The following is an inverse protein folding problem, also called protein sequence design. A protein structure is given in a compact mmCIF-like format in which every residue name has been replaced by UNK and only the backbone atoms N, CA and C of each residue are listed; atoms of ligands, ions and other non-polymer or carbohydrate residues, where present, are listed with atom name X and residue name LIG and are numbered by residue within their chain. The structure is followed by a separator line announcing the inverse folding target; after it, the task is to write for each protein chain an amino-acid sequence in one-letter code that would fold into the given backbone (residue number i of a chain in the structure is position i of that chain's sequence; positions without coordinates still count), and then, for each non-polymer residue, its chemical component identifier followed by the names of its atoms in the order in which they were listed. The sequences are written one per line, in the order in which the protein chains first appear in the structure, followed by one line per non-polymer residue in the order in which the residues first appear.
data_IF_091946993064
#
_entry.id   IF_091946993064
#
_cell.length_a   1.000
_cell.length_b   1.000
_cell.length_c   1.000
_cell.angle_alpha   90.00
_cell.angle_beta   90.00
_cell.angle_gamma   90.00
#
_symmetry.space_group_name_H-M   'P 1'
#
loop_
_entity.id
_entity.type
_entity.pdbx_description
1 polymer ?
#
# COMPACT_ATOMS: atom_id res chain seq x y z
N UNK A 1 -19.25 32.98 76.91
CA UNK A 1 -18.96 34.39 76.51
C UNK A 1 -19.17 33.34 74.77
N UNK A 2 -19.88 34.06 74.45
CA UNK A 2 -20.38 34.57 72.91
C UNK A 2 -19.05 34.63 72.04
N UNK A 3 -19.20 34.16 70.85
CA UNK A 3 -18.50 34.71 69.92
C UNK A 3 -18.87 33.80 68.60
N UNK A 4 -19.88 34.11 68.00
CA UNK A 4 -20.07 32.80 66.67
C UNK A 4 -19.29 33.84 65.55
N UNK A 5 -18.53 32.93 64.38
CA UNK A 5 -18.22 33.82 62.93
C UNK A 5 -19.02 32.59 62.14
N UNK A 6 -19.68 32.87 61.12
CA UNK A 6 -20.62 32.45 60.21
C UNK A 6 -19.52 32.82 59.15
N UNK A 7 -19.50 31.51 58.73
CA UNK A 7 -18.26 31.27 57.49
C UNK A 7 -19.46 30.30 56.22
N UNK A 8 -19.44 31.61 55.22
CA UNK A 8 -20.52 31.19 54.42
C UNK A 8 -19.76 30.40 53.16
N UNK A 9 -20.38 29.52 52.72
CA UNK A 9 -20.46 28.59 51.09
C UNK A 9 -19.64 29.36 50.28
N UNK A 10 -18.48 28.77 49.82
CA UNK A 10 -18.42 28.76 48.06
C UNK A 10 -17.68 27.67 47.95
N UNK A 11 -18.45 26.37 48.04
CA UNK A 11 -17.88 24.81 47.26
C UNK A 11 -18.31 25.36 45.73
N UNK A 12 -17.03 25.96 45.54
CA UNK A 12 -16.98 25.69 44.00
C UNK A 12 -16.36 24.32 43.62
N UNK A 13 -17.59 23.59 43.11
CA UNK A 13 -17.02 22.41 42.46
C UNK A 13 -15.92 22.71 40.72
N UNK A 14 -14.59 22.89 41.16
CA UNK A 14 -13.88 22.43 40.56
C UNK A 14 -14.35 21.69 39.63
N UNK A 15 -14.82 21.29 38.19
CA UNK A 15 -15.19 20.72 37.55
C UNK A 15 -14.29 20.54 36.80
N UNK A 16 -13.41 19.29 37.60
CA UNK A 16 -11.83 18.56 36.45
C UNK A 16 -12.66 18.89 35.38
N UNK A 17 -12.51 19.20 34.29
CA UNK A 17 -12.55 18.86 33.22
C UNK A 17 -11.70 17.80 33.01
N UNK A 18 -12.47 16.02 32.64
CA UNK A 18 -11.99 14.84 32.84
C UNK A 18 -11.48 15.48 30.69
N UNK A 19 -10.07 15.82 30.65
CA UNK A 19 -9.52 15.52 29.40
C UNK A 19 -10.13 14.00 29.02
N UNK A 20 -11.41 13.81 28.24
CA UNK A 20 -11.93 13.07 28.19
C UNK A 20 -10.46 12.05 27.21
N UNK A 21 -10.04 11.36 27.72
CA UNK A 21 -9.01 10.32 27.61
C UNK A 21 -9.88 9.88 26.15
N UNK A 22 -9.96 9.60 25.12
CA UNK A 22 -10.61 9.38 23.79
C UNK A 22 -9.75 7.61 23.53
N UNK A 23 -10.54 6.85 23.96
CA UNK A 23 -10.17 5.92 24.20
C UNK A 23 -10.31 4.81 22.43
N UNK A 24 -9.91 4.13 22.39
CA UNK A 24 -10.14 3.17 21.08
C UNK A 24 -11.21 2.56 20.83
N UNK A 25 -11.96 2.33 20.42
CA UNK A 25 -13.61 1.57 20.16
C UNK A 25 -12.82 0.71 19.52
N UNK A 26 -13.79 -0.53 20.57
CA UNK A 26 -13.35 -2.00 20.50
C UNK A 26 -14.36 -2.56 19.28
N UNK A 27 -14.73 -3.28 18.12
CA UNK A 27 -15.12 -3.81 17.62
C UNK A 27 -17.09 -3.93 17.39
N UNK A 28 -17.33 -3.34 16.75
CA UNK A 28 -19.16 -2.96 17.15
C UNK A 28 -19.51 -1.79 17.76
N UNK A 29 -18.57 -1.18 18.30
CA UNK A 29 -18.83 0.30 18.66
C UNK A 29 -19.19 1.15 18.27
N UNK A 30 -20.43 1.95 18.11
CA UNK A 30 -20.95 2.83 16.90
C UNK A 30 -21.44 4.01 17.56
N UNK A 31 -21.06 5.27 17.74
CA UNK A 31 -21.55 6.27 18.57
C UNK A 31 -20.69 7.15 19.69
N UNK A 32 -19.52 6.74 20.13
CA UNK A 32 -18.45 7.70 20.86
C UNK A 32 -17.38 7.76 19.65
N UNK A 33 -16.91 9.40 20.20
CA UNK A 33 -15.95 9.84 19.39
C UNK A 33 -14.48 8.97 19.44
N UNK A 34 -14.03 8.57 19.08
CA UNK A 34 -12.72 7.30 18.94
C UNK A 34 -11.35 8.28 18.56
N UNK A 35 -9.97 7.98 19.12
CA UNK A 35 -8.93 8.12 18.93
C UNK A 35 -8.39 8.18 17.57
N UNK A 36 -8.67 9.21 16.52
CA UNK A 36 -7.93 8.23 14.98
C UNK A 36 -6.29 8.04 15.24
N UNK A 37 -6.38 6.95 14.68
CA UNK A 37 -4.76 6.52 14.34
C UNK A 37 -3.98 8.03 13.70
N UNK A 38 -3.09 8.64 14.77
CA UNK A 38 -2.18 9.00 13.95
C UNK A 38 -0.72 8.73 12.79
N UNK A 39 -1.24 9.43 11.58
CA UNK A 39 -0.63 9.02 10.52
C UNK A 39 1.26 8.84 10.61
N UNK A 40 2.01 9.64 11.56
CA UNK A 40 3.13 9.31 11.73
C UNK A 40 3.38 8.37 13.19
N UNK A 41 2.23 8.14 14.33
CA UNK A 41 3.16 7.30 15.26
C UNK A 41 2.18 6.05 15.33
N UNK A 42 1.12 5.79 14.59
CA UNK A 42 0.53 4.45 14.37
C UNK A 42 1.39 3.68 14.50
N UNK A 43 1.45 2.35 15.37
CA UNK A 43 2.73 1.32 15.81
C UNK A 43 2.09 0.37 14.76
N UNK A 44 3.54 -0.65 14.14
CA UNK A 44 2.67 -1.51 12.79
C UNK A 44 1.90 -2.77 13.73
N UNK A 45 1.86 -2.88 14.83
CA UNK A 45 1.05 -3.94 15.73
C UNK A 45 -0.33 -3.23 15.53
N UNK A 46 -0.62 -1.79 15.70
CA UNK A 46 -1.89 -1.44 15.35
C UNK A 46 -2.46 -1.30 13.96
N UNK A 47 -1.87 -1.92 12.91
CA UNK A 47 -2.06 -1.87 11.73
C UNK A 47 -2.72 -3.13 11.33
N UNK A 48 -2.04 -4.12 12.55
CA UNK A 48 -2.69 -5.46 12.39
C UNK A 48 -4.13 -5.70 12.46
N UNK A 49 -4.63 -4.45 13.44
CA UNK A 49 -6.07 -4.51 13.01
C UNK A 49 -7.05 -4.41 11.99
N UNK A 50 -6.66 -3.90 10.91
CA UNK A 50 -7.27 -3.47 10.22
C UNK A 50 -7.21 -4.91 9.34
N UNK A 51 -6.69 -6.03 9.79
CA UNK A 51 -6.58 -7.24 8.74
C UNK A 51 -4.56 -7.39 8.34
N UNK A 52 -4.63 -8.80 8.82
CA UNK A 52 -2.76 -9.19 8.60
C UNK A 52 -2.63 -8.80 7.51
N UNK A 53 -3.23 -8.49 6.23
CA UNK A 53 -3.04 -8.27 5.00
C UNK A 53 -2.60 -6.66 5.02
N UNK A 54 -3.24 -5.94 5.54
CA UNK A 54 -2.90 -4.72 6.16
C UNK A 54 -1.63 -4.27 6.62
N UNK A 55 -1.39 -5.27 7.39
CA UNK A 55 -0.20 -4.70 8.65
C UNK A 55 0.87 -5.23 7.99
N UNK A 56 0.74 -6.26 7.19
CA UNK A 56 2.20 -6.95 6.60
C UNK A 56 2.63 -6.31 5.55
N UNK A 57 1.43 -5.03 4.40
CA UNK A 57 1.87 -4.42 3.70
C UNK A 57 2.43 -3.42 3.94
N UNK A 58 1.97 -2.67 5.34
CA UNK A 58 3.10 -1.34 5.68
C UNK A 58 4.06 -1.64 6.17
N UNK A 59 3.78 -3.40 6.76
CA UNK A 59 5.59 -3.35 7.02
C UNK A 59 6.33 -3.50 5.67
N UNK A 60 5.96 -4.17 5.11
CA UNK A 60 6.78 -4.30 3.65
C UNK A 60 7.50 -2.81 3.03
N UNK A 61 6.72 -2.12 3.11
CA UNK A 61 6.79 -0.83 2.45
C UNK A 61 7.91 -0.08 3.33
N UNK A 62 7.65 -0.04 4.69
CA UNK A 62 8.96 0.47 5.79
C UNK A 62 10.10 0.11 5.87
N UNK A 63 10.14 -1.37 5.18
CA UNK A 63 11.33 -2.15 5.47
C UNK A 63 11.98 -1.89 4.06
N UNK A 64 10.86 -1.77 2.69
CA UNK A 64 11.67 -1.40 1.19
C UNK A 64 12.17 -0.10 1.30
N UNK A 65 11.51 1.17 1.63
CA UNK A 65 11.89 2.34 1.98
C UNK A 65 13.60 2.50 2.73
N UNK A 66 13.54 1.69 3.64
CA UNK A 66 14.50 1.49 4.59
C UNK A 66 16.02 1.20 3.50
N UNK A 67 15.62 -0.28 3.06
CA UNK A 67 16.48 -0.64 1.95
C UNK A 67 16.69 0.07 0.92
N UNK A 68 15.98 0.97 0.33
CA UNK A 68 16.25 1.33 -0.71
C UNK A 68 17.35 3.03 -0.42
N UNK A 69 16.78 3.09 0.57
CA UNK A 69 17.81 4.18 1.52
C UNK A 69 19.37 3.89 1.67
N UNK A 70 19.43 2.89 2.34
CA UNK A 70 20.67 1.91 2.10
C UNK A 70 21.56 2.08 0.67
N UNK A 71 20.64 1.15 0.18
CA UNK A 71 21.33 1.10 -1.11
C UNK A 71 21.19 2.86 -1.83
N UNK A 72 20.27 3.87 -1.85
CA UNK A 72 21.36 5.37 -2.37
C UNK A 72 22.48 5.69 -1.44
N UNK A 73 22.10 5.53 0.25
CA UNK A 73 23.49 5.80 0.11
C UNK A 73 25.31 5.01 -0.07
N UNK A 74 24.70 3.65 -0.52
CA UNK A 74 25.98 3.43 -0.88
C UNK A 74 26.31 3.59 -2.48
N UNK A 75 25.20 4.24 -3.19
CA UNK A 75 25.18 4.64 -4.81
C UNK A 75 25.85 6.06 -4.53
N UNK A 76 25.79 6.83 -3.35
CA UNK A 76 26.49 8.55 -3.41
C UNK A 76 28.38 8.03 -4.12
N UNK A 77 28.38 7.00 -3.58
CA UNK A 77 29.84 6.75 -4.22
C UNK A 77 30.01 7.11 -5.59
N UNK A 78 28.95 6.22 -6.18
CA UNK A 78 29.03 6.39 -8.06
C UNK A 78 28.72 7.35 -8.27
N UNK A 79 27.63 8.42 -7.74
CA UNK A 79 27.32 9.88 -7.87
C UNK A 79 28.21 10.59 -8.00
N UNK A 80 28.93 10.53 -6.97
CA UNK A 80 30.72 11.44 -7.03
C UNK A 80 31.26 11.03 -7.53
N UNK A 81 31.61 9.77 -8.43
CA UNK A 81 32.26 9.19 -8.95
C UNK A 81 32.07 9.95 -10.58
N UNK A 82 30.54 9.82 -10.97
CA UNK A 82 30.12 10.56 -11.72
C UNK A 82 30.15 11.79 -12.00
N UNK A 83 30.56 12.93 -10.90
CA UNK A 83 30.45 14.44 -10.50
C UNK A 83 31.76 14.88 -10.71
N UNK A 84 33.21 13.74 -10.90
CA UNK A 84 34.18 14.22 -10.76
C UNK A 84 34.65 15.04 -12.27
N UNK A 85 35.90 15.34 -12.28
CA UNK A 85 36.24 15.98 -13.67
C UNK A 85 37.01 14.80 -14.07
N UNK A 86 37.57 13.85 -13.82
CA UNK A 86 37.83 12.86 -14.89
C UNK A 86 36.48 12.15 -15.64
N UNK A 87 35.15 12.42 -15.41
CA UNK A 87 34.27 11.62 -15.46
C UNK A 87 33.73 12.80 -16.72
N UNK A 88 33.27 14.50 -16.29
CA UNK A 88 32.66 15.42 -16.98
C UNK A 88 33.95 15.80 -17.63
N UNK A 89 33.84 16.75 -18.84
CA UNK A 89 34.99 17.09 -19.64
C UNK A 89 34.46 18.59 -19.17
N UNK A 90 35.26 19.58 -19.61
CA UNK A 90 35.20 20.52 -19.08
C UNK A 90 34.11 21.74 -20.34
N UNK A 91 33.83 21.01 -21.58
CA UNK A 91 33.75 21.48 -22.76
C UNK A 91 31.81 22.27 -22.68
N UNK A 92 31.02 21.87 -21.70
CA UNK A 92 29.65 21.72 -21.51
C UNK A 92 28.86 23.49 -20.97
N UNK A 93 27.96 23.40 -21.42
CA UNK A 93 27.06 24.67 -21.01
C UNK A 93 26.87 24.11 -19.56
N UNK A 94 26.99 25.77 -18.66
CA UNK A 94 26.68 25.41 -17.03
C UNK A 94 25.43 24.99 -16.62
N UNK A 95 24.18 25.06 -17.81
CA UNK A 95 22.79 24.73 -16.87
C UNK A 95 22.52 23.07 -17.06
N UNK A 96 22.67 22.51 -18.32
CA UNK A 96 22.89 20.74 -18.09
C UNK A 96 23.90 20.49 -16.90
N UNK A 97 25.36 21.03 -16.76
CA UNK A 97 26.13 20.73 -15.30
C UNK A 97 25.20 20.53 -14.46
N UNK A 98 24.49 20.94 -14.34
CA UNK A 98 23.80 21.26 -12.76
C UNK A 98 22.85 20.11 -12.06
N UNK A 99 21.63 19.95 -13.17
CA UNK A 99 20.84 19.00 -13.12
C UNK A 99 21.35 17.61 -13.33
N UNK A 100 22.47 17.01 -14.45
CA UNK A 100 22.87 15.83 -14.61
C UNK A 100 24.19 15.81 -13.65
N UNK A 101 24.56 16.66 -12.93
CA UNK A 101 25.57 16.17 -12.29
C UNK A 101 25.61 14.74 -11.06
N UNK A 102 26.11 13.81 -11.51
CA UNK A 102 26.23 12.65 -10.75
C UNK A 102 25.12 11.58 -11.24
N UNK A 103 24.88 12.01 -12.75
CA UNK A 103 24.06 10.67 -13.21
C UNK A 103 25.37 9.81 -14.42
N UNK A 104 24.85 8.89 -14.65
CA UNK A 104 25.88 8.17 -15.77
C UNK A 104 26.10 8.56 -17.24
N UNK A 105 25.46 9.77 -17.44
CA UNK A 105 25.17 10.46 -18.93
C UNK A 105 26.96 10.73 -19.22
N UNK A 106 27.72 10.24 -19.99
CA UNK A 106 28.47 10.83 -21.05
C UNK A 106 28.01 11.94 -21.52
N UNK A 107 29.03 12.83 -21.30
CA UNK A 107 29.03 13.97 -22.24
C UNK A 107 29.86 13.93 -23.20
N UNK A 108 30.85 14.04 -22.92
CA UNK A 108 32.69 13.81 -23.68
C UNK A 108 32.48 12.57 -24.46
N UNK A 109 32.05 13.41 -25.91
CA UNK A 109 31.58 12.34 -27.09
C UNK A 109 32.32 13.05 -27.97
N UNK A 110 33.12 12.06 -29.10
CA UNK A 110 34.22 12.82 -29.77
C UNK A 110 33.53 11.73 -31.29
N UNK A 111 33.54 12.18 -32.82
CA UNK A 111 33.55 11.51 -33.75
C UNK A 111 35.00 10.95 -34.25
N UNK A 112 34.90 9.86 -34.50
CA UNK A 112 35.69 8.65 -34.97
C UNK A 112 35.39 8.15 -36.40
N UNK A 113 36.70 8.15 -36.90
CA UNK A 113 36.58 7.50 -38.53
C UNK A 113 36.16 6.36 -38.20
N UNK A 114 35.06 5.47 -38.82
CA UNK A 114 34.73 4.20 -38.79
C UNK A 114 34.60 3.65 -40.79
N UNK A 115 36.01 3.20 -41.33
CA UNK A 115 35.11 3.34 -42.56
C UNK A 115 34.70 1.68 -42.95
N UNK A 116 34.58 0.62 -41.81
CA UNK A 116 33.58 -0.76 -42.22
C UNK A 116 32.39 -0.50 -41.75
N UNK A 117 32.05 0.69 -40.92
CA UNK A 117 30.56 0.58 -40.23
C UNK A 117 29.05 1.21 -41.72
N UNK A 118 28.49 0.60 -41.33
CA UNK A 118 26.86 0.68 -42.51
C UNK A 118 25.83 1.49 -41.60
N UNK A 119 25.06 2.16 -42.22
CA UNK A 119 24.01 3.36 -41.99
C UNK A 119 23.13 2.51 -41.19
N UNK A 120 22.81 0.89 -41.97
CA UNK A 120 22.07 0.28 -41.64
C UNK A 120 22.08 -0.47 -40.42
N UNK A 121 23.24 -0.41 -40.05
CA UNK A 121 24.12 -0.48 -38.12
C UNK A 121 23.32 0.21 -37.44
N UNK A 122 22.91 1.47 -37.95
CA UNK A 122 22.93 2.46 -36.74
C UNK A 122 21.17 3.38 -36.91
N UNK A 123 20.44 2.50 -37.90
CA UNK A 123 18.88 2.68 -38.17
C UNK A 123 17.84 3.76 -37.27
N UNK A 124 18.05 2.91 -35.62
CA UNK A 124 17.54 3.48 -34.39
C UNK A 124 18.33 4.94 -34.12
N UNK A 125 19.43 4.82 -33.95
CA UNK A 125 20.33 5.89 -33.51
C UNK A 125 21.07 6.60 -34.62
N UNK A 126 20.23 7.35 -35.44
CA UNK A 126 20.41 8.31 -36.61
C UNK A 126 21.66 9.04 -35.47
N UNK A 127 21.56 10.16 -35.27
CA UNK A 127 22.18 10.74 -34.42
C UNK A 127 24.12 10.60 -34.15
N UNK A 128 24.17 9.29 -34.01
CA UNK A 128 25.61 8.97 -33.68
C UNK A 128 26.64 8.44 -35.08
N UNK A 129 25.37 8.25 -36.03
CA UNK A 129 26.40 8.32 -37.49
C UNK A 129 26.38 9.38 -38.58
N UNK A 130 27.29 9.64 -39.08
CA UNK A 130 27.88 11.09 -40.07
C UNK A 130 28.79 10.51 -41.35
N UNK A 131 28.08 11.29 -42.47
CA UNK A 131 28.58 11.14 -43.38
C UNK A 131 29.17 12.33 -43.72
N UNK A 132 30.35 12.26 -44.42
CA UNK A 132 31.46 13.51 -45.03
C UNK A 132 30.47 14.57 -46.10
N UNK A 133 30.15 15.41 -46.34
CA UNK A 133 29.70 15.98 -47.39
C UNK A 133 30.89 16.29 -48.36
N UNK A 134 32.12 16.06 -48.39
CA UNK A 134 32.98 16.33 -48.90
C UNK A 134 33.14 14.72 -49.65
N UNK A 135 33.04 13.35 -49.11
CA UNK A 135 33.94 12.42 -49.33
C UNK A 135 32.71 11.16 -48.30
N UNK A 136 31.86 10.60 -49.61
CA UNK A 136 31.19 9.90 -49.19
C UNK A 136 31.64 8.30 -48.67
N UNK A 137 33.04 7.99 -49.04
CA UNK A 137 33.56 7.02 -48.28
C UNK A 137 34.14 7.48 -46.35
N UNK A 138 34.52 8.71 -46.70
CA UNK A 138 34.87 9.23 -44.91
C UNK A 138 33.49 8.82 -43.94
N UNK A 139 33.26 8.46 -43.04
CA UNK A 139 32.14 7.47 -42.53
C UNK A 139 32.78 7.96 -40.81
N UNK A 140 31.56 8.78 -40.52
CA UNK A 140 32.02 9.08 -38.42
C UNK A 140 31.28 8.34 -37.74
N UNK A 141 31.77 7.54 -36.53
CA UNK A 141 30.43 7.70 -35.43
C UNK A 141 30.82 7.86 -34.35
N UNK A 142 30.16 8.26 -33.41
CA UNK A 142 29.92 9.20 -32.13
C UNK A 142 30.31 8.21 -30.87
N UNK A 143 32.09 8.33 -30.28
CA UNK A 143 31.83 7.38 -29.26
C UNK A 143 31.91 8.38 -28.34
N UNK A 144 31.49 7.88 -27.08
CA UNK A 144 31.70 8.22 -26.10
C UNK A 144 32.95 8.08 -25.43
N UNK A 145 34.05 9.01 -24.55
CA UNK A 145 35.38 9.01 -23.97
C UNK A 145 35.16 8.87 -22.48
N UNK A 146 34.27 9.53 -21.98
CA UNK A 146 34.12 8.65 -20.35
C UNK A 146 34.58 7.49 -20.42
N UNK A 147 35.74 7.51 -19.48
CA UNK A 147 36.43 6.21 -18.34
C UNK A 147 35.73 5.74 -17.58
N UNK A 148 35.05 4.74 -17.50
CA UNK A 148 34.71 4.40 -16.28
C UNK A 148 35.49 3.31 -15.78
N UNK A 149 35.35 4.12 -13.96
CA UNK A 149 36.50 3.38 -13.28
C UNK A 149 36.00 2.04 -12.85
N UNK A 150 37.01 0.86 -12.47
CA UNK A 150 36.36 -0.18 -11.73
C UNK A 150 35.68 0.26 -10.50
N UNK A 151 36.08 1.28 -9.70
CA UNK A 151 35.31 1.57 -8.62
C UNK A 151 33.76 1.07 -8.92
N UNK A 152 33.31 1.84 -10.20
CA UNK A 152 31.95 1.86 -10.09
C UNK A 152 31.17 0.16 -10.52
N UNK A 153 31.88 -0.08 -10.90
CA UNK A 153 31.81 -1.94 -11.14
C UNK A 153 31.46 -2.55 -9.79
N UNK A 154 32.35 -2.09 -9.36
CA UNK A 154 32.71 -2.57 -7.85
C UNK A 154 31.22 -2.31 -7.05
N UNK A 155 31.51 -1.24 -6.76
CA UNK A 155 29.92 -0.70 -5.98
C UNK A 155 28.51 -1.05 -6.27
N UNK A 156 28.75 -1.41 -7.65
CA UNK A 156 27.08 -2.16 -8.42
C UNK A 156 26.86 -3.33 -8.03
N UNK A 157 28.17 -3.99 -7.82
CA UNK A 157 28.11 -5.56 -7.34
C UNK A 157 27.79 -5.47 -5.88
N UNK A 158 28.08 -4.70 -5.28
CA UNK A 158 28.11 -4.92 -3.71
C UNK A 158 26.05 -4.34 -3.79
N UNK A 159 26.13 -3.21 -4.22
CA UNK A 159 24.56 -2.89 -3.93
C UNK A 159 23.41 -3.91 -4.65
N UNK A 160 24.11 -4.97 -5.90
CA UNK A 160 23.19 -6.47 -6.16
C UNK A 160 23.33 -7.09 -5.02
N UNK A 161 24.43 -7.43 -4.63
CA UNK A 161 24.22 -8.46 -3.57
C UNK A 161 23.72 -7.70 -2.41
N UNK A 162 23.92 -6.57 -1.62
CA UNK A 162 23.24 -6.04 -0.60
C UNK A 162 21.46 -6.62 -0.82
N UNK A 163 21.24 -5.61 -2.34
CA UNK A 163 19.31 -5.89 -2.19
C UNK A 163 18.91 -7.68 -2.51
N UNK A 164 19.69 -8.28 -2.76
CA UNK A 164 19.42 -9.64 -3.11
C UNK A 164 19.50 -10.61 -2.01
N UNK A 165 20.46 -9.74 -0.74
CA UNK A 165 20.29 -10.40 0.73
C UNK A 165 19.44 -9.67 1.37
N UNK A 166 19.25 -8.57 0.87
CA UNK A 166 18.01 -7.67 1.79
C UNK A 166 16.57 -8.34 1.29
N UNK A 167 16.58 -9.15 0.08
CA UNK A 167 15.00 -9.20 -0.13
C UNK A 167 15.11 -10.58 -0.05
N UNK A 168 15.76 -11.31 0.91
CA UNK A 168 15.85 -12.79 1.27
C UNK A 168 15.56 -12.60 2.76
N UNK A 169 15.71 -11.94 3.13
CA UNK A 169 16.16 -11.40 4.96
C UNK A 169 14.76 -11.22 5.18
N UNK A 170 14.12 -10.15 4.27
CA UNK A 170 12.65 -9.28 4.46
C UNK A 170 11.64 -10.84 4.46
N UNK A 171 12.17 -11.24 3.36
CA UNK A 171 11.79 -12.84 2.88
C UNK A 171 11.12 -13.56 4.08
N UNK A 172 12.13 -13.76 4.72
CA UNK A 172 11.93 -14.42 5.90
C UNK A 172 11.31 -13.80 7.65
N UNK A 173 11.65 -12.34 7.21
CA UNK A 173 11.12 -11.93 8.19
C UNK A 173 9.72 -11.81 8.04
N UNK A 174 9.11 -11.84 7.15
CA UNK A 174 7.77 -11.08 6.45
C UNK A 174 6.86 -12.63 7.14
N UNK A 175 7.68 -14.07 6.86
CA UNK A 175 6.86 -15.19 7.36
C UNK A 175 6.52 -15.32 8.75
N UNK A 176 7.93 -14.68 9.15
CA UNK A 176 7.10 -14.92 10.75
C UNK A 176 6.84 -13.76 11.22
N UNK A 177 6.80 -12.81 10.96
CA UNK A 177 5.44 -11.58 10.89
C UNK A 177 4.52 -11.97 10.38
N UNK A 178 3.70 -12.69 9.64
CA UNK A 178 2.47 -13.21 9.60
C UNK A 178 2.00 -14.13 10.13
N UNK A 179 2.80 -15.62 10.83
CA UNK A 179 2.64 -16.16 11.32
C UNK A 179 2.13 -15.30 13.17
N UNK A 180 3.23 -14.52 13.56
CA UNK A 180 2.95 -13.69 14.48
C UNK A 180 1.65 -12.96 14.52
N UNK A 181 0.81 -11.71 13.17
CA UNK A 181 0.02 -11.53 13.43
C UNK A 181 -1.65 -12.56 13.27
N UNK A 182 -1.40 -13.91 12.73
CA UNK A 182 -2.25 -14.89 12.47
C UNK A 182 -2.79 -15.45 13.72
N UNK A 183 -1.64 -15.58 14.63
CA UNK A 183 -2.16 -15.77 16.23
C UNK A 183 -2.44 -14.64 16.75
N UNK A 184 -2.52 -13.16 16.77
CA UNK A 184 -2.90 -12.22 17.51
C UNK A 184 -3.94 -11.83 16.99
N UNK A 185 -4.74 -12.33 15.98
CA UNK A 185 -5.82 -12.10 15.14
C UNK A 185 -7.39 -13.64 15.60
N UNK A 186 -7.80 -13.34 16.42
CA UNK A 186 -8.24 -14.16 16.62
C UNK A 186 -9.70 -14.24 15.60
N UNK A 187 -10.17 -15.12 14.61
CA UNK A 187 -10.86 -14.80 13.52
C UNK A 187 -12.43 -15.98 14.13
N UNK A 188 -13.66 -15.71 13.45
CA UNK A 188 -14.26 -16.69 13.36
C UNK A 188 -14.50 -18.19 12.51
N UNK A 189 -13.72 -17.43 11.60
CA UNK A 189 -12.71 -19.06 10.68
C UNK A 189 -12.38 -20.07 11.42
N UNK A 190 -11.31 -19.66 12.32
CA UNK A 190 -10.87 -20.23 13.48
C UNK A 190 -11.45 -21.43 14.06
N UNK A 191 -12.55 -21.08 14.32
CA UNK A 191 -13.44 -21.89 15.11
C UNK A 191 -14.84 -22.44 14.22
N UNK A 192 -14.55 -21.94 12.99
CA UNK A 192 -16.33 -22.53 11.98
C UNK A 192 -15.29 -23.43 10.79
N UNK A 193 -16.51 -24.57 11.10
CA UNK A 193 -15.66 -25.42 10.02
C UNK A 193 -17.54 -25.51 9.17
N UNK A 194 -16.81 -25.96 7.47
CA UNK A 194 -17.68 -26.23 5.93
C UNK A 194 -17.75 -27.25 5.73
N UNK A 195 -18.84 -27.81 6.21
CA UNK A 195 -18.84 -29.18 5.51
C UNK A 195 -19.73 -28.90 4.19
N UNK A 196 -19.33 -29.64 3.19
CA UNK A 196 -19.54 -29.27 2.01
C UNK A 196 -20.21 -30.90 1.35
N UNK A 197 -21.07 -30.77 0.45
CA UNK A 197 -21.92 -31.97 0.16
C UNK A 197 -22.29 -32.88 1.11
N UNK A 198 -23.24 -32.23 2.10
CA UNK A 198 -24.19 -33.24 2.94
C UNK A 198 -24.82 -33.75 1.80
N UNK A 199 -25.74 -34.82 2.97
CA UNK A 199 -27.22 -35.66 2.75
C UNK A 199 -28.07 -34.71 1.88
N UNK A 200 -28.73 -35.30 0.55
CA UNK A 200 -29.94 -34.43 0.55
C UNK A 200 -31.13 -33.98 1.27
N UNK A 201 -31.20 -34.61 2.36
CA UNK A 201 -31.76 -34.10 3.87
C UNK A 201 -31.38 -33.39 4.51
N UNK A 202 -30.19 -33.21 4.96
CA UNK A 202 -29.70 -32.23 5.70
C UNK A 202 -30.08 -30.83 6.20
N UNK A 203 -31.19 -30.71 6.71
CA UNK A 203 -32.19 -29.37 6.84
C UNK A 203 -32.38 -29.32 8.21
N UNK A 204 -32.48 -29.78 9.33
CA UNK A 204 -32.38 -30.02 10.87
C UNK A 204 -30.97 -29.70 11.37
N UNK A 205 -31.04 -28.64 11.83
CA UNK A 205 -29.87 -27.77 12.61
C UNK A 205 -29.35 -28.61 13.57
N UNK A 206 -30.76 -29.27 14.40
CA UNK A 206 -30.60 -29.63 15.68
C UNK A 206 -30.30 -31.12 15.70
N UNK A 207 -30.47 -31.90 14.44
CA UNK A 207 -29.73 -33.04 14.24
C UNK A 207 -28.36 -33.02 14.17
N UNK A 208 -27.84 -32.43 13.42
CA UNK A 208 -26.33 -31.79 12.44
C UNK A 208 -26.01 -31.55 14.01
N UNK A 209 -26.01 -30.85 14.95
CA UNK A 209 -25.73 -30.13 16.25
C UNK A 209 -25.32 -31.18 17.13
N UNK A 210 -26.60 -32.03 17.45
CA UNK A 210 -26.32 -33.71 18.40
C UNK A 210 -25.54 -34.60 17.75
N UNK A 211 -25.15 -34.54 16.18
CA UNK A 211 -24.55 -35.45 15.63
C UNK A 211 -23.10 -34.84 16.04
N UNK A 212 -22.56 -33.76 15.88
CA UNK A 212 -21.56 -33.20 16.02
C UNK A 212 -21.01 -33.33 17.14
N UNK A 213 -22.05 -33.04 18.06
CA UNK A 213 -21.79 -33.40 19.78
C UNK A 213 -21.32 -34.84 20.24
N UNK A 214 -22.09 -35.89 19.41
CA UNK A 214 -21.99 -37.21 19.76
C UNK A 214 -20.72 -37.94 19.30
N UNK A 215 -19.73 -36.97 18.15
CA UNK A 215 -18.33 -37.73 17.90
C UNK A 215 -17.42 -37.57 18.87
N UNK A 216 -17.39 -36.77 19.80
CA UNK A 216 -16.47 -36.68 21.31
C UNK A 216 -17.39 -36.43 22.52
N UNK A 217 -17.37 -36.73 23.12
CA UNK A 217 -17.54 -36.08 24.90
C UNK A 217 -17.12 -34.28 25.22
N UNK A 218 -15.90 -34.01 24.77
CA UNK A 218 -15.54 -32.67 24.89
C UNK A 218 -15.45 -31.98 23.47
N UNK A 219 -16.66 -31.62 22.81
CA UNK A 219 -16.90 -31.29 21.28
C UNK A 219 -18.06 -30.29 21.94
N UNK A 220 -17.99 -29.10 21.79
CA UNK A 220 -19.30 -28.33 21.65
C UNK A 220 -19.70 -27.05 20.92
N UNK A 221 -20.74 -27.53 19.82
CA UNK A 221 -20.65 -26.36 19.05
C UNK A 221 -21.89 -25.31 19.09
N UNK A 222 -21.30 -24.08 19.61
CA UNK A 222 -21.18 -22.93 19.74
C UNK A 222 -22.45 -22.76 19.21
N UNK A 223 -22.70 -22.95 17.59
CA UNK A 223 -23.92 -22.20 17.00
C UNK A 223 -23.20 -23.27 15.51
N UNK A 224 -24.62 -24.28 14.84
CA UNK A 224 -24.65 -24.82 13.95
C UNK A 224 -25.80 -23.64 12.71
N UNK A 225 -25.28 -23.88 11.26
CA UNK A 225 -25.92 -22.97 10.41
C UNK A 225 -26.15 -23.66 8.81
N UNK A 226 -27.60 -24.47 8.47
CA UNK A 226 -27.27 -24.78 7.19
C UNK A 226 -27.73 -23.84 6.29
N UNK A 227 -26.59 -23.98 4.88
CA UNK A 227 -26.82 -22.82 3.55
C UNK A 227 -27.92 -23.59 3.05
N UNK A 228 -28.74 -22.62 3.28
CA UNK A 228 -30.29 -23.12 2.05
C UNK A 228 -29.99 -22.86 0.76
N UNK A 229 -30.53 -23.21 -0.59
CA UNK A 229 -30.07 -22.51 -1.65
C UNK A 229 -31.11 -21.67 -1.79
N UNK A 230 -31.40 -20.53 -1.88
CA UNK A 230 -31.55 -19.33 -1.40
C UNK A 230 -31.56 -18.53 -2.62
N UNK A 231 -31.08 -18.85 -3.68
CA UNK A 231 -30.89 -18.20 -5.02
C UNK A 231 -31.91 -17.06 -5.67
N UNK A 232 -33.37 -17.58 -5.60
CA UNK A 232 -33.93 -17.22 -6.09
C UNK A 232 -34.30 -16.40 -4.92
N UNK A 233 -34.68 -16.08 -3.88
CA UNK A 233 -34.73 -14.89 -3.08
C UNK A 233 -33.76 -13.55 -2.95
N UNK A 234 -32.32 -14.15 -3.25
CA UNK A 234 -30.82 -13.27 -3.15
C UNK A 234 -31.14 -12.54 -4.29
N UNK A 235 -31.59 -13.19 -5.33
CA UNK A 235 -31.32 -12.68 -6.60
C UNK A 235 -32.45 -11.12 -6.99
N UNK A 236 -33.28 -11.03 -6.35
CA UNK A 236 -34.43 -10.33 -6.47
C UNK A 236 -33.94 -9.16 -4.91
N UNK A 237 -33.33 -9.18 -4.09
CA UNK A 237 -32.47 -9.07 -3.18
C UNK A 237 -31.20 -7.69 -3.56
N UNK A 238 -30.65 -8.42 -4.50
CA UNK A 238 -29.43 -8.15 -5.13
C UNK A 238 -30.03 -6.71 -6.08
N UNK A 239 -31.21 -7.14 -6.12
CA UNK A 239 -31.65 -6.21 -7.70
C UNK A 239 -32.36 -4.92 -7.26
N UNK A 240 -32.72 -5.52 -5.57
CA UNK A 240 -33.26 -4.42 -5.21
C UNK A 240 -32.15 -3.32 -4.55
N UNK A 241 -31.01 -3.57 -4.26
CA UNK A 241 -29.60 -2.85 -3.95
C UNK A 241 -29.18 -2.26 -4.97
N UNK A 242 -28.97 -2.83 -5.68
CA UNK A 242 -28.75 -2.25 -7.13
C UNK A 242 -29.51 -0.84 -7.46
N UNK A 243 -30.74 -1.27 -7.67
CA UNK A 243 -31.99 -0.10 -7.68
C UNK A 243 -31.72 0.99 -6.94
N UNK A 244 -31.80 0.77 -5.67
CA UNK A 244 -31.82 1.82 -4.37
C UNK A 244 -30.57 2.59 -4.60
N UNK A 245 -29.42 1.76 -4.91
CA UNK A 245 -28.13 2.27 -5.22
C UNK A 245 -28.03 3.21 -6.36
N UNK A 246 -28.76 3.26 -7.37
CA UNK A 246 -28.82 4.03 -8.80
C UNK A 246 -29.91 4.99 -8.12
N UNK A 247 -30.25 5.02 -7.57
CA UNK A 247 -31.67 5.96 -6.35
C UNK A 247 -30.46 6.73 -5.99
N UNK A 248 -30.20 6.51 -4.60
CA UNK A 248 -29.21 7.32 -4.30
C UNK A 248 -28.34 8.39 -5.38
N UNK A 249 -27.20 7.48 -5.99
CA UNK A 249 -26.65 8.32 -6.56
C UNK A 249 -27.44 8.93 -8.06
N UNK A 250 -28.10 9.28 -7.92
CA UNK A 250 -29.36 9.85 -8.93
C UNK A 250 -29.75 11.38 -8.28
N UNK A 251 -30.04 11.16 -7.23
CA UNK A 251 -30.29 12.47 -6.05
C UNK A 251 -29.33 13.43 -6.26
N UNK A 252 -30.06 14.86 -5.91
CA UNK A 252 -29.40 16.01 -6.08
C UNK A 252 -28.44 16.01 -4.60
N UNK A 253 -27.57 16.80 -4.51
CA UNK A 253 -26.64 17.06 -3.09
C UNK A 253 -27.57 17.89 -2.83
N UNK A 254 -27.56 17.11 -1.07
CA UNK A 254 -28.04 17.73 0.11
C UNK A 254 -29.66 16.80 0.95
N UNK A 255 -30.33 15.87 -0.31
CA UNK A 255 -30.73 15.06 -0.12
C UNK A 255 -30.75 13.49 0.86
N UNK A 256 -30.87 13.85 2.13
CA UNK A 256 -31.06 12.31 2.49
C UNK A 256 -31.61 10.55 1.66
N UNK A 257 -31.05 9.55 1.52
CA UNK A 257 -31.45 8.62 1.09
C UNK A 257 -32.27 8.32 2.64
N UNK A 258 -33.80 7.97 2.01
CA UNK A 258 -34.42 6.86 3.00
C UNK A 258 -35.26 6.08 2.17
N UNK A 259 -34.89 4.56 2.56
CA UNK A 259 -35.49 3.84 1.98
C UNK A 259 -36.65 3.43 1.88
N UNK A 260 -37.24 4.13 3.04
CA UNK A 260 -38.63 3.88 3.55
C UNK A 260 -39.68 5.32 2.34
N UNK A 261 -39.00 6.08 2.24
CA UNK A 261 -39.75 7.00 1.48
C UNK A 261 -39.32 6.59 -0.03
N UNK A 262 -39.25 6.11 -0.44
CA UNK A 262 -38.52 5.88 -2.20
C UNK A 262 -39.55 6.49 -3.15
N UNK A 263 -41.22 6.11 -2.78
CA UNK A 263 -42.50 7.06 -4.01
C UNK A 263 -42.03 8.61 -3.31
N UNK A 264 -41.66 9.45 -2.72
CA UNK A 264 -41.14 10.92 -2.60
C UNK A 264 -39.98 11.12 -3.51
N UNK A 265 -38.71 10.03 -2.94
CA UNK A 265 -37.39 10.84 -3.58
C UNK A 265 -37.58 10.03 -5.28
N UNK A 266 -38.85 9.12 -5.86
CA UNK A 266 -38.01 8.99 -7.36
C UNK A 266 -38.47 10.12 -8.34
N UNK A 267 -39.03 10.59 -8.16
CA UNK A 267 -39.69 11.80 -8.94
C UNK A 267 -38.61 12.68 -8.89
N UNK A 268 -37.72 13.07 -7.73
CA UNK A 268 -36.76 13.69 -7.46
C UNK A 268 -35.72 13.52 -8.47
N UNK A 269 -35.25 12.53 -8.85
CA UNK A 269 -34.76 11.45 -9.18
C UNK A 269 -34.78 12.27 -10.71
N UNK A 270 -35.88 12.58 -11.83
CA UNK A 270 -36.25 12.83 -13.07
C UNK A 270 -36.22 14.05 -13.28
N UNK A 271 -36.45 15.06 -12.42
CA UNK A 271 -36.11 16.51 -13.24
C UNK A 271 -34.78 16.61 -13.24
N UNK A 272 -35.03 17.26 -14.94
CA UNK A 272 -33.32 17.05 -15.79
C UNK A 272 -32.51 18.47 -14.63
N UNK A 273 -30.84 17.81 -14.34
CA UNK A 273 -30.61 18.96 -13.91
C UNK A 273 -29.76 20.14 -14.85
#
# INVERSE_FOLDING_TARGET
KKLGVVGKLLSGSIVSRSVDVLRRSEPGEFGRSTKLYPVWETSEDDLGDFGIGVGLYFYTLKAIAFILFICGCINIVNMLNFSSDDYVSDHQDSIYKRILKGSAICTDVTWEACPSCLKSDWDDESDRYAESLSDPQLKFIRVNRCTIDQTFGIVNIVTLCFVLLAMITLGFILRRKSVEFDESMQTASDYSIVVKNPPSDARDVDEWKNFFESIREDIHVSLCTISLNNEELLRPLIQRRKLLLQIENRLPAGINFDPKRLHELVPLCMSPS
#
